data_IF_461258789960
#
_entry.id   IF_461258789960
#
_cell.length_a   1.000
_cell.length_b   1.000
_cell.length_c   1.000
_cell.angle_alpha   90.00
_cell.angle_beta   90.00
_cell.angle_gamma   90.00
#
_symmetry.space_group_name_H-M   'P 1'
#
loop_
_entity.id
_entity.type
_entity.pdbx_description
1 polymer ?
#
# COMPACT_ATOMS: atom_id res chain seq x y z
N UNK A 1 3.31 35.79 9.57
CA UNK A 1 3.24 34.84 9.75
C UNK A 1 2.21 34.24 10.57
N UNK A 2 1.78 33.14 10.24
CA UNK A 2 0.58 32.30 11.25
C UNK A 2 1.58 31.26 11.93
N UNK A 3 1.43 31.17 13.45
CA UNK A 3 1.81 30.39 14.23
C UNK A 3 0.68 29.66 15.00
N UNK A 4 0.22 29.05 14.63
CA UNK A 4 -1.50 27.99 15.07
C UNK A 4 -0.62 26.56 15.74
N UNK A 5 -1.23 26.15 17.27
CA UNK A 5 0.08 25.53 17.87
C UNK A 5 -0.17 24.07 17.11
N UNK A 6 -1.65 24.06 16.28
CA UNK A 6 -1.28 22.90 15.37
C UNK A 6 -0.19 22.67 14.53
N UNK A 7 0.35 23.38 14.06
CA UNK A 7 2.02 23.65 13.20
C UNK A 7 2.95 22.85 13.84
N UNK A 8 2.59 23.29 15.06
CA UNK A 8 3.86 22.49 15.64
C UNK A 8 4.16 20.63 16.15
N UNK A 9 3.39 20.46 16.05
CA UNK A 9 3.07 18.63 15.90
C UNK A 9 2.38 17.66 15.05
N UNK A 10 2.73 16.81 14.17
CA UNK A 10 2.15 15.83 13.33
C UNK A 10 1.99 15.06 13.91
N UNK A 11 0.70 14.09 13.22
CA UNK A 11 0.16 12.94 14.01
C UNK A 11 0.96 11.89 13.03
N UNK A 12 1.86 10.28 13.53
CA UNK A 12 2.48 9.84 12.84
C UNK A 12 2.04 8.55 13.56
N UNK A 13 1.52 7.59 12.69
CA UNK A 13 0.77 6.71 12.55
C UNK A 13 1.49 5.18 12.00
N UNK A 14 1.63 3.91 13.26
CA UNK A 14 2.37 2.86 12.55
C UNK A 14 1.33 2.00 12.08
N UNK A 15 2.21 0.91 11.23
CA UNK A 15 1.28 -0.05 10.28
C UNK A 15 2.26 -1.04 10.05
N UNK A 16 1.80 -2.62 9.95
CA UNK A 16 2.48 -3.77 9.50
C UNK A 16 1.68 -4.54 8.92
N UNK A 17 2.16 -5.36 8.31
CA UNK A 17 1.51 -6.73 7.49
C UNK A 17 0.65 -7.63 8.75
N UNK A 18 -0.34 -7.60 9.07
CA UNK A 18 -0.40 -8.49 10.16
C UNK A 18 -0.53 -10.21 9.89
N UNK A 19 0.94 -10.51 9.40
CA UNK A 19 1.49 -11.84 9.48
C UNK A 19 1.57 -13.14 10.35
N UNK A 20 2.23 -12.61 11.47
CA UNK A 20 2.44 -13.72 12.22
C UNK A 20 0.72 -13.82 13.30
N UNK A 21 0.28 -14.60 13.01
CA UNK A 21 -1.02 -14.38 14.15
C UNK A 21 -0.76 -14.84 15.32
N UNK A 22 0.19 -15.46 15.71
CA UNK A 22 0.26 -15.45 17.29
C UNK A 22 0.71 -14.59 18.12
N UNK A 23 1.05 -13.69 17.13
CA UNK A 23 2.06 -11.93 17.57
C UNK A 23 0.88 -11.16 17.78
N UNK A 24 -0.21 -11.27 16.52
CA UNK A 24 -1.51 -10.19 16.14
C UNK A 24 -2.60 -10.45 17.62
N UNK A 25 -2.24 -11.73 17.62
CA UNK A 25 -4.17 -12.19 18.35
C UNK A 25 -3.35 -12.02 19.82
N UNK A 26 -1.56 -12.10 20.66
CA UNK A 26 -1.14 -11.94 21.75
C UNK A 26 -1.28 -10.20 22.02
N UNK A 27 -1.02 -9.89 20.65
CA UNK A 27 -1.76 -7.88 20.91
C UNK A 27 -3.20 -7.62 20.89
N UNK A 28 -3.87 -8.28 20.68
CA UNK A 28 -5.32 -7.73 20.66
C UNK A 28 -5.55 -7.55 22.30
N UNK A 29 -6.75 -6.65 22.21
CA UNK A 29 -7.20 -5.98 23.38
C UNK A 29 -8.70 -5.18 23.08
N UNK A 30 -9.62 -5.83 24.36
CA UNK A 30 -10.82 -5.83 24.54
C UNK A 30 -10.83 -4.52 25.13
N UNK A 31 -11.27 -3.43 24.05
CA UNK A 31 -11.80 -1.81 25.14
C UNK A 31 -13.39 -2.35 25.83
N UNK A 32 -12.97 -1.86 27.36
CA UNK A 32 -14.14 -1.88 27.51
C UNK A 32 -15.30 -1.25 28.15
N UNK A 33 -15.34 0.24 27.56
CA UNK A 33 -15.72 0.93 27.26
C UNK A 33 -16.55 0.62 25.82
N UNK A 34 -16.70 0.14 25.06
CA UNK A 34 -17.13 0.41 23.73
C UNK A 34 -17.35 -1.58 23.26
N UNK A 35 -16.62 -2.36 23.89
CA UNK A 35 -16.72 -3.82 23.84
C UNK A 35 -15.78 -4.08 22.43
N UNK A 36 -15.54 -3.18 21.88
CA UNK A 36 -14.59 -3.59 20.58
C UNK A 36 -13.14 -4.05 20.86
N UNK A 37 -12.76 -5.04 19.95
CA UNK A 37 -11.89 -5.45 19.94
C UNK A 37 -10.26 -4.95 19.03
N UNK A 38 -9.41 -4.68 19.32
CA UNK A 38 -8.30 -3.82 18.57
C UNK A 38 -7.09 -4.56 18.50
N UNK A 39 -6.16 -4.90 17.72
CA UNK A 39 -5.26 -5.49 17.11
C UNK A 39 -4.20 -3.92 18.29
N UNK A 40 -3.62 -4.16 19.36
CA UNK A 40 -2.65 -2.84 19.82
C UNK A 40 -1.09 -3.28 19.24
N UNK A 41 -1.18 -3.97 18.25
CA UNK A 41 0.30 -4.23 17.49
C UNK A 41 0.68 -2.38 16.44
N UNK A 42 -0.39 -2.48 16.43
CA UNK A 42 -0.29 -1.34 15.43
C UNK A 42 -1.72 -0.47 14.94
N UNK A 43 -1.45 0.83 14.31
CA UNK A 43 -2.86 1.43 13.97
C UNK A 43 -3.56 1.03 13.13
N UNK A 44 -2.98 0.73 12.01
CA UNK A 44 -3.19 0.36 10.55
C UNK A 44 -2.86 -0.99 10.36
N UNK A 45 -3.51 -2.37 10.15
CA UNK A 45 -2.98 -3.61 9.73
C UNK A 45 -3.14 -4.05 8.35
N UNK A 46 -2.60 -4.69 7.52
CA UNK A 46 -2.98 -5.35 6.02
C UNK A 46 -2.53 -6.52 6.46
N UNK A 47 -3.35 -7.50 5.03
CA UNK A 47 -3.01 -8.88 4.70
C UNK A 47 -2.55 -8.61 3.60
N UNK A 48 -1.21 -9.35 3.33
CA UNK A 48 -0.88 -9.25 1.96
C UNK A 48 -1.08 -10.45 0.92
N UNK A 49 -0.74 -10.35 -0.22
CA UNK A 49 -0.81 -10.93 -1.53
C UNK A 49 -1.53 -12.09 -1.93
N UNK A 50 -0.61 -13.12 -0.51
CA UNK A 50 -0.14 -14.64 -0.29
C UNK A 50 -1.05 -14.92 1.23
N UNK A 51 -1.51 -13.97 2.01
CA UNK A 51 -2.31 -14.28 2.77
C UNK A 51 -4.27 -13.76 2.90
N UNK A 52 -4.34 -13.40 1.98
CA UNK A 52 -6.02 -12.94 1.67
C UNK A 52 -6.65 -13.59 1.29
N UNK A 53 -6.63 -14.94 1.61
CA UNK A 53 -7.74 -16.42 1.08
C UNK A 53 -9.18 -15.62 1.73
N UNK A 54 -10.31 -15.50 1.36
CA UNK A 54 -11.45 -14.67 1.66
C UNK A 54 -11.92 -15.88 2.71
N UNK A 55 -11.70 -17.26 3.10
CA UNK A 55 -12.11 -17.90 4.18
C UNK A 55 -10.68 -18.13 4.55
N UNK A 56 -9.73 -17.54 4.87
CA UNK A 56 -8.31 -17.78 5.40
C UNK A 56 -8.09 -17.57 6.72
N UNK A 57 -7.63 -18.00 7.87
CA UNK A 57 -7.08 -17.23 9.15
C UNK A 57 -6.91 -15.85 9.26
N UNK A 58 -6.13 -15.54 8.17
CA UNK A 58 -5.94 -13.83 7.80
C UNK A 58 -7.18 -12.93 7.57
N UNK A 59 -8.23 -13.33 6.89
CA UNK A 59 -9.31 -12.50 6.92
C UNK A 59 -10.13 -12.66 7.86
N UNK A 60 -10.63 -13.79 8.52
CA UNK A 60 -10.76 -14.22 9.79
C UNK A 60 -10.82 -13.38 11.02
N UNK A 61 -9.19 -12.85 10.79
CA UNK A 61 -8.69 -12.26 12.48
C UNK A 61 -9.08 -10.83 12.26
N UNK A 62 -8.65 -10.46 11.08
CA UNK A 62 -8.79 -9.12 10.42
C UNK A 62 -10.69 -8.56 10.61
N UNK A 63 -11.27 -9.70 9.80
CA UNK A 63 -13.14 -9.53 10.49
C UNK A 63 -12.90 -9.30 11.72
N UNK A 64 -12.15 -9.72 12.80
CA UNK A 64 -12.54 -9.71 14.26
C UNK A 64 -12.42 -8.64 15.15
N UNK A 65 -10.90 -7.95 14.41
CA UNK A 65 -10.58 -6.54 15.08
C UNK A 65 -11.21 -5.20 14.62
N UNK A 66 -11.29 -4.14 15.27
CA UNK A 66 -11.88 -2.94 14.85
C UNK A 66 -10.88 -1.66 13.91
N UNK A 67 -9.70 -2.11 14.15
CA UNK A 67 -8.64 -1.06 13.16
C UNK A 67 -9.29 -0.88 12.24
N UNK A 68 -8.84 0.04 11.31
CA UNK A 68 -8.79 0.37 10.63
C UNK A 68 -8.14 -0.33 9.47
N UNK A 69 -7.90 -1.08 8.23
CA UNK A 69 -7.50 -2.43 7.60
C UNK A 69 -7.06 -2.56 6.26
N UNK A 70 -5.98 -2.88 5.84
CA UNK A 70 -5.72 -3.27 4.52
C UNK A 70 -5.90 -4.13 3.47
N UNK A 71 -5.86 -4.71 2.25
CA UNK A 71 -5.55 -5.44 1.60
C UNK A 71 -4.75 -5.44 0.23
N UNK A 72 -3.58 -6.05 0.48
CA UNK A 72 -3.10 -5.80 -1.00
C UNK A 72 -3.87 -6.89 -2.27
N UNK A 73 -4.14 -5.98 -3.53
CA UNK A 73 -4.55 -6.61 -4.74
C UNK A 73 -3.41 -6.44 -5.62
N UNK A 74 -2.84 -7.55 -6.11
CA UNK A 74 -1.72 -7.89 -7.34
C UNK A 74 -2.43 -8.04 -8.88
N UNK A 75 -2.36 -7.93 -9.65
CA UNK A 75 -2.87 -8.36 -11.21
C UNK A 75 -3.25 -9.66 -11.40
N UNK A 76 -3.25 -10.46 -10.97
CA UNK A 76 -4.09 -12.15 -10.86
C UNK A 76 -5.38 -11.75 -9.83
N UNK A 77 -5.26 -10.93 -9.49
CA UNK A 77 -6.80 -10.54 -8.59
C UNK A 77 -8.20 -10.81 -9.91
N UNK A 78 -8.85 -11.72 -8.81
CA UNK A 78 -10.04 -12.06 -9.54
C UNK A 78 -11.36 -10.28 -8.55
N UNK A 79 -12.14 -9.99 -9.88
CA UNK A 79 -12.95 -8.91 -9.07
C UNK A 79 -14.01 -9.77 -8.22
N UNK A 80 -14.37 -10.71 -8.15
CA UNK A 80 -15.50 -11.61 -7.63
C UNK A 80 -14.60 -12.12 -6.34
N UNK A 81 -13.63 -12.58 -6.34
CA UNK A 81 -12.97 -12.60 -4.86
C UNK A 81 -12.59 -11.18 -3.98
N UNK A 82 -12.38 -10.50 -4.57
CA UNK A 82 -12.46 -8.93 -4.00
C UNK A 82 -13.40 -8.68 -3.48
N UNK A 83 -15.11 -8.71 -4.16
CA UNK A 83 -15.86 -8.26 -3.62
C UNK A 83 -15.83 -9.25 -2.26
N UNK A 84 -16.09 -10.67 -2.48
CA UNK A 84 -16.12 -11.29 -1.09
C UNK A 84 -15.36 -10.96 -0.33
N UNK A 85 -13.96 -10.55 -0.38
CA UNK A 85 -13.18 -10.32 0.63
C UNK A 85 -13.93 -9.02 1.10
N UNK A 86 -14.12 -8.12 0.70
CA UNK A 86 -14.70 -7.03 1.20
C UNK A 86 -16.31 -6.76 2.09
N UNK A 87 -16.98 -7.81 1.44
CA UNK A 87 -18.57 -7.96 2.21
C UNK A 87 -17.91 -8.80 3.81
N UNK A 88 -16.88 -9.10 3.54
CA UNK A 88 -16.14 -9.65 4.95
C UNK A 88 -15.46 -9.19 6.03
N UNK A 89 -14.74 -7.94 5.57
CA UNK A 89 -13.74 -6.90 6.09
C UNK A 89 -14.64 -5.99 6.19
N UNK A 90 -15.90 -5.50 5.93
CA UNK A 90 -16.18 -4.28 6.00
C UNK A 90 -17.76 -4.75 5.52
N UNK A 91 -18.52 -5.13 6.68
CA UNK A 91 -19.72 -5.78 6.50
C UNK A 91 -20.85 -4.48 6.62
N UNK A 92 -20.57 -3.62 7.57
CA UNK A 92 -21.24 -2.23 7.96
C UNK A 92 -21.17 -1.62 6.88
N UNK A 93 -20.03 -1.45 5.75
CA UNK A 93 -19.59 -0.30 4.74
C UNK A 93 -19.38 1.10 5.71
N UNK A 94 -18.40 0.57 6.51
CA UNK A 94 -18.18 2.11 7.35
C UNK A 94 -16.71 2.45 6.37
N UNK A 95 -16.81 3.95 6.21
CA UNK A 95 -16.22 4.93 5.70
C UNK A 95 -14.87 5.21 6.52
N UNK A 96 -13.59 4.43 5.67
CA UNK A 96 -12.02 4.46 6.05
C UNK A 96 -11.81 3.20 6.92
N UNK A 97 -13.00 2.20 7.20
CA UNK A 97 -12.45 0.84 7.58
C UNK A 97 -11.55 0.06 6.58
N UNK A 98 -11.77 -0.30 5.37
CA UNK A 98 -10.99 -1.10 4.25
C UNK A 98 -10.20 0.12 3.38
N UNK A 99 -8.96 -0.57 3.17
CA UNK A 99 -8.22 0.15 2.24
C UNK A 99 -7.87 -1.39 1.41
N UNK A 100 -7.85 -0.60 -0.35
CA UNK A 100 -7.75 -1.85 -1.29
C UNK A 100 -6.09 -1.40 -1.79
N UNK A 101 -5.47 -1.97 -1.49
CA UNK A 101 -3.43 -1.48 -1.94
C UNK A 101 -3.44 -2.42 -3.12
N UNK A 102 -3.68 -1.53 -4.62
CA UNK A 102 -3.05 -2.24 -5.42
C UNK A 102 -1.76 -2.40 -5.60
N UNK A 103 -1.16 -3.16 -5.98
CA UNK A 103 0.18 -3.58 -6.77
C UNK A 103 0.30 -4.31 -8.11
N UNK A 104 -0.11 -3.56 -8.99
CA UNK A 104 -0.50 -4.70 -9.99
C UNK A 104 0.91 -4.88 -11.35
N UNK A 105 2.00 -3.79 -11.22
CA UNK A 105 3.00 -3.66 -11.48
C UNK A 105 2.90 -2.34 -12.75
N UNK A 106 3.92 -1.93 -13.18
CA UNK A 106 3.81 -0.78 -14.51
C UNK A 106 3.56 -1.81 -15.42
N UNK A 107 2.51 -1.18 -16.71
CA UNK A 107 1.81 -1.66 -17.79
C UNK A 107 1.08 -2.32 -17.43
N UNK A 108 0.47 -2.90 -16.33
CA UNK A 108 -0.57 -3.79 -16.14
C UNK A 108 -1.69 -2.87 -15.63
N UNK A 109 -1.74 -1.49 -14.64
CA UNK A 109 -2.55 -0.79 -14.23
C UNK A 109 -3.95 -0.61 -15.46
N UNK A 110 -3.34 0.16 -16.01
CA UNK A 110 -4.33 0.91 -17.06
C UNK A 110 -5.33 -0.47 -17.40
N UNK A 111 -5.20 -2.15 -17.55
CA UNK A 111 -5.99 -3.32 -18.32
C UNK A 111 -6.60 -3.88 -16.74
N UNK A 112 -5.46 -4.18 -15.91
CA UNK A 112 -6.21 -5.08 -14.82
C UNK A 112 -7.39 -4.28 -13.26
N UNK A 113 -6.32 -3.15 -13.46
CA UNK A 113 -7.27 -1.92 -12.03
C UNK A 113 -8.63 -1.94 -12.22
N UNK A 114 -8.94 -1.31 -13.64
CA UNK A 114 -10.21 -0.63 -13.48
C UNK A 114 -11.34 -1.88 -13.81
N UNK A 115 -11.33 -2.86 -14.42
CA UNK A 115 -12.60 -4.18 -13.79
C UNK A 115 -12.95 -4.27 -12.06
N UNK A 116 -11.45 -4.50 -11.74
CA UNK A 116 -11.81 -4.43 -10.03
C UNK A 116 -12.07 -3.45 -9.68
N UNK A 117 -12.19 -1.96 -9.69
CA UNK A 117 -12.63 -0.64 -8.90
C UNK A 117 -14.16 -0.42 -9.41
N UNK A 118 -14.49 -1.05 -10.88
CA UNK A 118 -15.59 -1.35 -10.98
C UNK A 118 -16.46 -1.65 -10.21
N UNK A 119 -16.16 -3.06 -10.42
CA UNK A 119 -16.77 -4.32 -9.18
C UNK A 119 -16.84 -3.74 -7.68
N UNK A 120 -16.32 -3.09 -7.06
CA UNK A 120 -16.11 -2.76 -5.95
C UNK A 120 -16.96 -1.69 -6.04
N UNK A 121 -16.93 -0.81 -6.99
CA UNK A 121 -17.88 0.53 -6.66
C UNK A 121 -19.53 0.01 -7.00
N UNK A 122 -19.87 -0.86 -7.60
CA UNK A 122 -21.16 -1.42 -7.59
C UNK A 122 -21.75 -2.12 -6.49
N UNK A 123 -20.75 -2.57 -5.52
CA UNK A 123 -21.13 -3.02 -4.34
C UNK A 123 -21.57 -1.74 -3.15
N UNK A 124 -21.53 -0.81 -3.47
CA UNK A 124 -21.33 0.51 -2.44
C UNK A 124 -20.93 0.11 -1.16
N UNK A 125 -19.63 -0.43 -1.45
CA UNK A 125 -18.21 0.09 -0.12
C UNK A 125 -17.85 1.04 0.05
N UNK A 126 -17.17 2.23 0.92
CA UNK A 126 -16.42 2.91 0.74
C UNK A 126 -15.14 2.68 1.16
N UNK A 127 -14.44 1.39 0.19
CA UNK A 127 -12.87 1.68 0.24
C UNK A 127 -12.11 2.61 0.02
N UNK A 128 -11.15 2.74 0.67
CA UNK A 128 -9.80 3.92 0.50
C UNK A 128 -9.11 3.33 -1.06
N UNK A 129 -8.58 3.50 -2.06
CA UNK A 129 -7.67 2.60 -2.86
C UNK A 129 -6.27 3.47 -2.28
N UNK A 130 -5.63 2.86 -2.59
CA UNK A 130 -3.63 3.09 -2.01
C UNK A 130 -3.09 2.37 -3.33
N UNK A 131 -2.31 3.47 -4.18
CA UNK A 131 -0.96 2.30 -5.04
C UNK A 131 -0.12 1.83 -4.23
N UNK A 132 0.51 0.78 -4.23
CA UNK A 132 1.97 0.33 -3.98
C UNK A 132 2.28 -0.10 -5.31
N UNK A 133 3.10 0.85 -5.51
CA UNK A 133 3.90 0.60 -6.76
C UNK A 133 5.08 -0.01 -6.73
N UNK A 134 5.25 -0.67 -5.61
CA UNK A 134 6.72 -0.95 -5.16
C UNK A 134 6.44 -2.78 -5.12
N UNK A 135 5.90 -3.44 -4.83
CA UNK A 135 5.45 -4.96 -5.00
C UNK A 135 5.35 -5.38 -6.51
N UNK A 136 4.40 -4.86 -6.90
CA UNK A 136 4.50 -4.94 -8.70
C UNK A 136 5.70 -5.00 -9.62
N UNK A 137 6.97 -4.18 -8.87
CA UNK A 137 8.00 -3.78 -10.14
C UNK A 137 9.19 -4.55 -9.81
N UNK A 138 9.27 -5.24 -8.73
CA UNK A 138 10.92 -6.22 -8.37
C UNK A 138 11.27 -6.81 -10.06
N UNK A 139 12.22 -6.87 -10.06
CA UNK A 139 13.26 -7.35 -10.83
C UNK A 139 14.66 -7.61 -10.03
N UNK A 140 15.56 -8.95 -11.16
CA UNK A 140 16.47 -9.57 -10.05
C UNK A 140 17.51 -8.69 -11.53
N UNK A 141 18.55 -7.96 -11.04
CA UNK A 141 19.62 -7.48 -11.79
C UNK A 141 20.51 -8.31 -12.01
N UNK A 142 21.40 -8.17 -12.80
CA UNK A 142 22.50 -9.29 -13.32
C UNK A 142 23.47 -9.35 -12.57
N UNK A 143 23.54 -8.74 -11.06
CA UNK A 143 24.06 -8.99 -10.23
C UNK A 143 23.59 -10.13 -9.18
N UNK A 144 22.54 -10.45 -9.11
CA UNK A 144 21.72 -11.36 -8.53
C UNK A 144 20.97 -10.39 -7.16
N UNK A 145 21.24 -9.00 -7.08
CA UNK A 145 20.42 -8.11 -6.65
C UNK A 145 18.81 -8.17 -6.97
N UNK A 146 17.68 -8.02 -6.22
CA UNK A 146 16.67 -7.51 -6.30
C UNK A 146 16.67 -6.38 -6.17
N UNK A 147 16.04 -5.36 -7.43
CA UNK A 147 16.11 -4.18 -7.96
C UNK A 147 14.72 -3.71 -8.06
N UNK A 148 14.34 -2.26 -8.06
CA UNK A 148 13.33 -2.10 -8.94
C UNK A 148 13.43 -0.82 -9.64
N UNK A 149 13.21 -0.44 -10.65
CA UNK A 149 13.70 0.90 -11.96
C UNK A 149 11.78 2.54 -11.24
N UNK A 150 12.84 3.03 -11.29
CA UNK A 150 12.26 4.21 -10.23
C UNK A 150 11.22 4.60 -11.32
N UNK A 151 11.61 4.90 -12.80
CA UNK A 151 10.21 5.12 -13.56
C UNK A 151 9.52 4.12 -13.89
N UNK A 152 9.35 2.56 -13.50
CA UNK A 152 8.51 1.65 -13.50
C UNK A 152 7.51 2.10 -12.25
N UNK A 153 8.27 2.11 -10.94
CA UNK A 153 7.60 2.94 -9.47
C UNK A 153 6.41 4.12 -10.14
N UNK A 154 7.35 5.20 -10.23
CA UNK A 154 6.54 6.26 -11.21
C UNK A 154 5.51 5.90 -12.05
N UNK A 155 5.66 5.43 -12.92
CA UNK A 155 4.65 5.63 -14.21
C UNK A 155 3.64 4.00 -13.38
N UNK A 156 3.31 3.72 -12.38
CA UNK A 156 2.35 2.46 -11.89
C UNK A 156 1.30 3.62 -11.12
N UNK A 157 1.97 4.87 -10.84
CA UNK A 157 1.78 5.68 -9.95
C UNK A 157 0.68 6.73 -10.64
N UNK A 158 1.10 6.63 -11.78
CA UNK A 158 0.50 7.68 -13.22
C UNK A 158 -0.70 6.58 -13.31
N UNK A 159 -0.59 5.77 -13.90
CA UNK A 159 -1.58 5.12 -14.22
C UNK A 159 -2.72 4.86 -13.45
N UNK A 160 -2.06 4.30 -12.03
CA UNK A 160 -3.34 4.95 -11.05
C UNK A 160 -4.38 5.97 -11.01
N UNK A 161 -3.73 7.14 -10.90
CA UNK A 161 -4.36 8.26 -11.32
C UNK A 161 -5.00 8.18 -12.18
N UNK A 162 -4.44 7.93 -13.79
CA UNK A 162 -5.18 8.18 -14.72
C UNK A 162 -6.46 7.37 -14.98
N UNK A 163 -6.15 5.90 -13.91
CA UNK A 163 -7.66 5.01 -13.94
C UNK A 163 -8.65 6.18 -12.87
N UNK A 164 -8.34 6.35 -11.98
CA UNK A 164 -8.75 7.14 -10.97
C UNK A 164 -9.47 8.52 -11.68
N UNK A 165 -8.70 9.00 -12.42
CA UNK A 165 -9.63 10.43 -13.16
C UNK A 165 -10.74 9.91 -14.31
N UNK A 166 -10.19 8.33 -15.08
CA UNK A 166 -11.41 7.83 -16.00
C UNK A 166 -12.58 7.61 -15.40
N UNK A 167 -12.18 6.91 -13.87
CA UNK A 167 -13.39 6.17 -13.29
C UNK A 167 -14.46 7.28 -12.88
N UNK A 168 -14.08 8.27 -12.23
CA UNK A 168 -14.85 9.02 -11.55
C UNK A 168 -14.33 8.86 -10.16
N UNK A 169 -13.64 7.75 -9.40
CA UNK A 169 -12.95 7.67 -8.36
C UNK A 169 -11.99 8.23 -7.92
N UNK A 170 -11.53 8.36 -6.65
CA UNK A 170 -10.80 9.06 -5.54
C UNK A 170 -9.43 8.03 -5.51
N UNK A 171 -8.20 8.61 -6.03
CA UNK A 171 -7.12 7.90 -5.74
C UNK A 171 -6.12 8.50 -3.93
N UNK A 172 -6.71 7.83 -2.83
CA UNK A 172 -6.87 7.79 -1.99
C UNK A 172 -5.40 7.89 -1.13
N UNK A 173 -4.33 7.27 -1.83
CA UNK A 173 -2.91 7.50 -1.09
C UNK A 173 -1.94 6.43 -2.15
N UNK A 174 -1.00 6.50 -1.38
CA UNK A 174 0.42 5.62 -1.78
C UNK A 174 0.66 4.79 -0.33
N UNK A 175 1.31 3.48 -0.54
CA UNK A 175 2.18 2.98 -0.02
C UNK A 175 3.48 2.11 -0.36
N UNK A 176 4.34 2.65 -0.22
CA UNK A 176 5.91 3.06 -0.89
C UNK A 176 6.60 2.45 0.56
N UNK A 177 7.70 1.86 -0.23
CA UNK A 177 8.91 1.30 0.99
C UNK A 177 10.13 2.23 0.88
N UNK A 178 10.61 2.68 1.53
CA UNK A 178 11.70 3.81 1.45
C UNK A 178 12.34 3.93 3.00
N UNK A 179 13.89 4.34 3.03
CA UNK A 179 14.54 5.09 3.98
C UNK A 179 15.13 5.93 3.41
N UNK A 180 15.13 7.24 5.04
CA UNK A 180 15.77 8.14 4.88
C UNK A 180 17.68 8.03 4.55
N UNK A 181 18.18 6.79 4.09
CA UNK A 181 19.44 6.87 3.80
C UNK A 181 19.61 6.90 3.04
N UNK A 182 21.00 7.53 2.48
CA UNK A 182 21.65 7.22 1.02
C UNK A 182 22.16 5.90 0.41
N UNK A 183 21.19 4.87 0.72
CA UNK A 183 21.27 3.62 -0.31
C UNK A 183 21.62 3.33 -1.41
N UNK A 184 21.54 2.64 -1.71
CA UNK A 184 21.97 1.92 -3.47
C UNK A 184 20.71 0.91 -3.89
N UNK A 185 19.63 0.94 -3.62
CA UNK A 185 18.48 -0.24 -3.28
C UNK A 185 17.58 -0.50 -4.90
N UNK A 186 17.23 0.94 -5.31
CA UNK A 186 16.17 1.07 -6.89
C UNK A 186 17.13 1.96 -7.58
N UNK A 187 16.97 1.34 -9.06
CA UNK A 187 18.13 2.19 -10.24
C UNK A 187 17.20 3.16 -10.57
N UNK A 188 18.02 4.49 -11.67
CA UNK A 188 17.54 5.68 -11.68
C UNK A 188 16.83 6.66 -10.78
N UNK A 189 15.65 7.38 -10.68
CA UNK A 189 15.84 8.96 -10.22
C UNK A 189 16.81 9.58 -10.25
N UNK A 190 16.58 11.07 -9.99
CA UNK A 190 17.43 12.02 -10.48
C UNK A 190 19.31 11.82 -10.02
N UNK A 191 19.05 10.79 -9.05
CA UNK A 191 20.73 10.34 -8.47
C UNK A 191 21.03 9.43 -9.28
N UNK A 192 20.31 8.71 -10.73
CA UNK A 192 21.01 7.97 -11.27
C UNK A 192 21.61 6.77 -11.26
N UNK A 193 20.92 6.04 -10.40
CA UNK A 193 21.94 5.11 -9.86
C UNK A 193 21.61 3.74 -11.05
N UNK A 194 22.78 3.30 -11.12
CA UNK A 194 22.47 2.13 -12.29
C UNK A 194 23.29 0.82 -11.48
N UNK A 195 23.04 -0.69 -12.20
CA UNK A 195 23.11 -1.54 -11.73
C UNK A 195 24.58 -1.80 -10.87
N UNK A 196 25.65 -1.28 -11.31
CA UNK A 196 26.88 -0.98 -11.11
C UNK A 196 26.91 -0.51 -9.69
N UNK A 197 26.01 -0.32 -9.31
CA UNK A 197 26.08 0.66 -8.01
C UNK A 197 25.17 0.07 -7.09
N UNK A 198 24.63 -1.05 -7.42
CA UNK A 198 23.93 -1.92 -6.67
C UNK A 198 24.67 -2.25 -5.03
N UNK A 199 25.99 -2.77 -5.26
CA UNK A 199 26.70 -3.33 -4.38
C UNK A 199 27.18 -2.13 -3.16
N UNK A 200 27.32 -1.17 -3.56
CA UNK A 200 27.86 0.10 -2.92
C UNK A 200 27.16 0.28 -1.75
N UNK A 201 25.94 0.13 -1.25
CA UNK A 201 25.15 0.43 0.09
C UNK A 201 23.81 -0.24 -0.53
N UNK A 202 23.83 -1.59 -0.33
CA UNK A 202 22.41 -2.80 -0.27
C UNK A 202 22.58 -2.88 1.01
N UNK A 203 21.59 -1.93 1.66
CA UNK A 203 21.59 -2.90 3.14
C UNK A 203 19.77 -3.12 3.43
N UNK A 204 18.71 -3.26 2.85
CA UNK A 204 17.81 -3.45 2.81
C UNK A 204 17.92 -5.21 3.55
N UNK A 205 16.88 -5.92 4.16
CA UNK A 205 16.99 -7.17 4.71
C UNK A 205 15.94 -8.05 3.71
N UNK A 206 15.44 -7.43 2.68
CA UNK A 206 14.32 -7.57 1.88
C UNK A 206 14.08 -6.98 0.44
N UNK A 207 13.21 -6.43 0.40
CA UNK A 207 13.00 -5.90 -0.83
C UNK A 207 13.60 -4.11 -0.84
N UNK A 208 14.20 -4.02 -2.13
CA UNK A 208 14.90 -2.77 -2.21
C UNK A 208 14.09 -1.32 -2.03
N UNK A 209 14.61 -0.78 -1.25
CA UNK A 209 13.85 0.62 -0.51
C UNK A 209 14.24 2.12 -1.68
N UNK A 210 13.19 2.74 -2.06
CA UNK A 210 13.87 4.27 -2.57
C UNK A 210 14.33 4.58 -1.34
N UNK A 211 15.82 5.60 -1.72
CA UNK A 211 16.56 6.15 -0.85
C UNK A 211 15.80 7.30 -0.33
N UNK A 212 16.75 8.30 -0.15
CA UNK A 212 15.94 9.78 0.59
C UNK A 212 15.82 10.47 -0.62
N UNK A 213 16.37 10.40 -1.39
CA UNK A 213 16.19 11.13 -2.98
C UNK A 213 15.08 11.17 -3.70
N UNK A 214 15.21 9.76 -4.36
CA UNK A 214 13.91 9.23 -5.07
C UNK A 214 12.64 9.19 -4.02
N UNK A 215 12.72 9.11 -2.77
CA UNK A 215 10.95 9.77 -1.90
C UNK A 215 10.47 10.78 -2.27
N UNK A 216 11.74 11.51 -2.03
CA UNK A 216 11.44 13.32 -2.10
C UNK A 216 11.12 13.26 -3.69
N UNK A 217 11.77 12.24 -4.56
CA UNK A 217 11.21 12.99 -5.97
C UNK A 217 9.54 12.31 -6.24
N UNK A 218 9.44 11.14 -5.91
CA UNK A 218 8.27 10.42 -6.15
C UNK A 218 7.54 11.47 -5.42
N UNK A 219 7.63 11.69 -4.03
CA UNK A 219 6.39 12.89 -3.39
C UNK A 219 6.06 14.16 -4.40
N UNK A 220 7.06 14.86 -4.98
CA UNK A 220 6.86 16.33 -5.99
C UNK A 220 6.34 16.07 -7.15
N UNK A 221 6.33 14.56 -8.00
CA UNK A 221 5.85 14.09 -8.90
C UNK A 221 4.06 13.90 -8.86
N UNK A 222 4.05 13.07 -7.53
CA UNK A 222 2.89 12.43 -6.56
C UNK A 222 2.07 14.19 -6.58
N UNK A 223 2.92 15.47 -5.74
CA UNK A 223 2.05 16.56 -5.77
C UNK A 223 1.58 17.29 -6.99
N UNK A 224 2.57 17.03 -7.92
CA UNK A 224 2.15 17.52 -9.16
C UNK A 224 0.79 17.10 -10.04
N UNK A 225 0.58 15.56 -9.29
CA UNK A 225 -0.91 14.79 -10.11
C UNK A 225 -1.81 15.33 -9.51
N UNK A 226 -1.48 15.46 -7.87
CA UNK A 226 -2.88 16.43 -6.72
C UNK A 226 -3.16 17.46 -7.54
N UNK A 227 -2.43 18.16 -8.20
CA UNK A 227 -2.94 19.42 -8.67
C UNK A 227 -3.17 19.41 -9.84
N UNK A 228 -3.87 18.64 -10.88
CA UNK A 228 -4.47 18.33 -11.67
C UNK A 228 -6.08 18.13 -11.82
#
# INVERSE_FOLDING_TARGET
GADPVEFRSVEFFTAHEALLLDYEKAMSRTDYVTGRTYDTSAHFLWMGERTREPNGAHTQFMASISNPIGCKVGPKANPEDVINLIKKLDPDKTPGRLTLISRMGAGNVLEKLPPIIKAVEQTGHPVIWVCDPMHGNTKEAASGHKTREFADVLSEVKDFFVVHKQLGTHPGGLHIELTGDDVTECLGGISGIMEKDLPMRYETACDPRLNRVQALELAFQVAEMLAK
#
